data_IF_099692719503
#
_entry.id   IF_099692719503
#
_cell.length_a   1.000
_cell.length_b   1.000
_cell.length_c   1.000
_cell.angle_alpha   90.00
_cell.angle_beta   90.00
_cell.angle_gamma   90.00
#
_symmetry.space_group_name_H-M   'P 1'
#
loop_
_entity.id
_entity.type
_entity.pdbx_description
1 polymer ?
#
# COMPACT_ATOMS: atom_id res chain seq x y z
N UNK A 1 3.05 -12.00 6.33
CA UNK A 1 2.78 -12.34 5.02
C UNK A 1 2.84 -13.66 5.44
N UNK A 2 1.66 -14.76 5.14
CA UNK A 2 1.81 -16.41 5.26
C UNK A 2 2.54 -16.90 4.79
N UNK A 3 2.55 -16.90 2.99
CA UNK A 3 3.62 -17.26 1.90
C UNK A 3 5.61 -16.77 2.73
N UNK A 4 5.66 -16.32 3.18
CA UNK A 4 7.09 -15.75 3.71
C UNK A 4 7.21 -16.73 4.97
N UNK A 5 6.12 -16.70 5.43
CA UNK A 5 6.15 -17.94 7.22
C UNK A 5 6.59 -19.34 6.68
N UNK A 6 5.94 -19.77 6.28
CA UNK A 6 6.02 -20.99 5.26
C UNK A 6 7.17 -21.44 4.66
N UNK A 7 7.58 -20.36 3.87
CA UNK A 7 8.84 -20.64 3.49
C UNK A 7 10.14 -20.88 4.32
N UNK A 8 10.25 -20.03 5.13
CA UNK A 8 10.88 -19.71 6.36
C UNK A 8 10.93 -21.09 7.14
N UNK A 9 9.51 -21.38 7.46
CA UNK A 9 9.47 -22.87 8.61
C UNK A 9 10.03 -24.22 7.70
N UNK A 10 9.66 -24.18 6.39
CA UNK A 10 10.74 -25.16 5.62
C UNK A 10 11.93 -24.78 5.32
N UNK A 11 12.86 -24.03 5.49
CA UNK A 11 14.33 -23.32 5.47
C UNK A 11 14.62 -23.98 6.82
N UNK A 12 14.36 -23.55 8.07
CA UNK A 12 14.07 -23.96 9.32
C UNK A 12 14.44 -25.39 9.57
N UNK A 13 13.36 -26.02 9.32
CA UNK A 13 13.38 -27.71 8.87
C UNK A 13 14.59 -28.47 8.21
N UNK A 14 14.18 -28.06 6.87
CA UNK A 14 15.64 -28.44 5.96
C UNK A 14 16.81 -28.16 7.00
N UNK A 15 17.18 -27.19 7.79
CA UNK A 15 18.53 -27.05 8.56
C UNK A 15 18.60 -27.83 9.59
N UNK A 16 17.56 -27.91 10.25
CA UNK A 16 17.51 -29.04 11.54
C UNK A 16 18.07 -30.50 10.96
N UNK A 17 17.18 -30.59 10.18
CA UNK A 17 17.41 -32.20 9.44
C UNK A 17 18.85 -32.36 8.67
N UNK A 18 19.27 -31.03 8.33
CA UNK A 18 20.87 -31.10 7.88
C UNK A 18 22.07 -31.19 9.05
N UNK A 19 21.38 -30.66 10.28
CA UNK A 19 22.36 -30.79 11.56
C UNK A 19 22.49 -32.46 11.85
N UNK A 20 21.13 -32.83 11.98
CA UNK A 20 20.35 -34.64 12.47
C UNK A 20 21.84 -34.95 11.59
N UNK A 21 21.47 -35.16 10.19
CA UNK A 21 22.66 -35.95 9.36
C UNK A 21 24.08 -35.75 9.75
N UNK A 22 24.23 -34.77 10.05
CA UNK A 22 25.84 -34.32 10.33
C UNK A 22 26.37 -34.40 11.68
N UNK A 23 25.12 -34.86 12.90
CA UNK A 23 25.48 -35.49 14.49
C UNK A 23 25.37 -36.63 14.04
N UNK A 24 24.35 -37.56 13.13
CA UNK A 24 24.61 -38.58 12.25
C UNK A 24 25.99 -39.49 12.06
N UNK A 25 26.58 -38.43 11.04
CA UNK A 25 27.74 -38.89 10.64
C UNK A 25 29.29 -38.24 11.44
N UNK A 26 28.95 -37.46 12.57
CA UNK A 26 29.87 -37.17 13.34
C UNK A 26 29.87 -38.09 14.44
N UNK A 27 28.67 -39.15 15.00
CA UNK A 27 28.79 -40.07 15.78
C UNK A 27 29.59 -41.44 15.45
N UNK A 28 29.23 -41.65 13.68
CA UNK A 28 29.72 -42.59 13.12
C UNK A 28 31.36 -42.50 12.99
N UNK A 29 32.13 -41.22 13.05
CA UNK A 29 33.30 -41.05 13.34
C UNK A 29 33.89 -40.43 14.54
N UNK A 30 32.87 -41.03 15.31
CA UNK A 30 33.76 -40.57 16.46
C UNK A 30 33.54 -42.31 17.57
N UNK A 31 33.23 -42.85 16.88
CA UNK A 31 33.19 -44.41 17.42
C UNK A 31 34.78 -44.24 18.23
N UNK A 32 34.89 -44.32 19.43
CA UNK A 32 35.55 -44.51 20.22
C UNK A 32 36.33 -43.04 20.87
N UNK A 33 36.07 -42.10 20.41
CA UNK A 33 36.75 -40.97 21.47
C UNK A 33 35.58 -40.33 22.56
N UNK A 34 35.84 -39.29 23.22
CA UNK A 34 35.13 -38.74 24.10
C UNK A 34 34.43 -37.23 23.42
N UNK A 35 32.86 -37.08 23.43
CA UNK A 35 32.44 -35.99 22.93
C UNK A 35 32.77 -34.33 23.32
N UNK A 36 33.33 -33.55 22.53
CA UNK A 36 33.46 -32.48 22.76
C UNK A 36 32.29 -31.50 22.20
N UNK A 37 31.42 -31.02 23.12
CA UNK A 37 29.84 -30.84 23.06
C UNK A 37 30.03 -29.02 22.64
N UNK A 38 29.64 -28.84 21.23
CA UNK A 38 29.49 -27.40 21.09
C UNK A 38 28.37 -27.23 20.06
N UNK A 39 27.07 -28.04 20.31
CA UNK A 39 26.23 -28.04 19.05
C UNK A 39 24.86 -27.83 19.79
N UNK A 40 24.73 -28.36 21.16
CA UNK A 40 23.21 -27.91 21.74
C UNK A 40 23.01 -26.70 21.48
N UNK A 41 23.41 -25.59 21.85
CA UNK A 41 23.03 -24.27 21.72
C UNK A 41 22.38 -23.71 20.00
N UNK A 42 23.35 -24.19 19.53
CA UNK A 42 22.82 -24.14 18.11
C UNK A 42 21.42 -24.80 17.92
N UNK A 43 21.26 -26.15 18.22
CA UNK A 43 19.95 -27.06 18.30
C UNK A 43 18.95 -26.17 18.70
N UNK A 44 19.11 -25.85 20.33
CA UNK A 44 18.09 -25.44 20.53
C UNK A 44 17.78 -23.96 19.90
N UNK A 45 18.71 -23.05 20.18
CA UNK A 45 18.48 -22.04 19.24
C UNK A 45 17.33 -21.70 18.15
N UNK A 46 17.69 -23.05 16.62
CA UNK A 46 16.68 -23.28 16.14
C UNK A 46 15.22 -23.79 16.34
N UNK A 47 15.40 -24.62 17.39
CA UNK A 47 14.24 -25.23 17.89
C UNK A 47 13.54 -24.04 18.46
N UNK A 48 14.26 -23.11 19.21
CA UNK A 48 13.19 -22.08 20.34
C UNK A 48 12.80 -20.95 18.91
N UNK A 49 13.73 -20.94 17.79
CA UNK A 49 13.32 -20.13 16.14
C UNK A 49 12.06 -20.94 15.76
N UNK A 50 11.88 -21.74 15.79
CA UNK A 50 10.76 -22.37 15.03
C UNK A 50 9.73 -22.66 15.81
N UNK A 51 9.51 -22.49 17.23
CA UNK A 51 8.34 -22.16 18.27
C UNK A 51 8.04 -21.10 18.13
N UNK A 52 9.05 -19.83 17.94
CA UNK A 52 8.61 -18.45 17.42
C UNK A 52 7.48 -18.14 16.59
N UNK A 53 8.42 -18.71 15.65
CA UNK A 53 7.39 -19.12 14.10
C UNK A 53 6.29 -19.26 14.12
N UNK A 54 5.92 -20.52 14.33
CA UNK A 54 4.74 -21.11 14.84
C UNK A 54 3.92 -20.23 15.70
N UNK A 55 4.36 -19.67 16.51
CA UNK A 55 3.26 -18.95 17.34
C UNK A 55 2.67 -17.32 16.47
N UNK A 56 3.72 -16.86 16.13
CA UNK A 56 3.39 -15.73 14.73
C UNK A 56 2.63 -16.03 13.82
N UNK A 57 2.10 -17.48 13.32
CA UNK A 57 1.72 -18.08 12.51
C UNK A 57 0.30 -17.95 12.74
N UNK A 58 0.22 -18.88 13.71
CA UNK A 58 -1.09 -18.91 14.81
C UNK A 58 -1.51 -17.52 14.79
N UNK A 59 -1.12 -16.29 15.23
CA UNK A 59 -1.76 -15.12 15.64
C UNK A 59 -2.24 -14.72 14.04
N UNK A 60 -1.54 -14.80 13.01
CA UNK A 60 -1.91 -14.45 11.68
C UNK A 60 -2.62 -14.65 10.97
N UNK A 61 -3.04 -16.18 11.78
CA UNK A 61 -4.89 -16.69 10.93
C UNK A 61 -5.82 -16.47 11.98
N UNK A 62 -5.22 -16.09 13.16
CA UNK A 62 -6.23 -15.56 14.14
C UNK A 62 -6.94 -14.12 13.94
N UNK A 63 -5.78 -13.21 13.16
CA UNK A 63 -6.21 -12.15 12.79
C UNK A 63 -6.38 -12.06 10.95
N UNK A 64 -6.39 -12.80 10.36
CA UNK A 64 -7.01 -12.84 8.95
C UNK A 64 -5.73 -12.45 8.13
N UNK A 65 -4.87 -12.45 8.47
CA UNK A 65 -3.41 -12.62 7.22
C UNK A 65 -2.44 -11.41 7.17
N UNK A 66 -3.45 -10.66 7.93
CA UNK A 66 -2.03 -8.91 7.80
C UNK A 66 -0.84 -9.52 8.41
N UNK A 67 -0.28 -8.24 7.76
CA UNK A 67 1.39 -8.54 7.60
C UNK A 67 1.67 -7.95 8.85
N UNK A 68 1.50 -8.48 10.37
CA UNK A 68 2.29 -7.66 11.59
C UNK A 68 4.08 -7.88 11.76
N UNK A 69 3.92 -6.85 12.37
CA UNK A 69 5.15 -6.76 12.51
C UNK A 69 5.70 -7.42 14.01
N UNK A 70 6.61 -8.28 14.53
CA UNK A 70 6.55 -9.30 15.45
C UNK A 70 7.70 -8.42 16.48
N UNK A 71 8.26 -7.24 16.08
CA UNK A 71 8.76 -6.68 17.35
C UNK A 71 7.74 -5.38 18.29
N UNK A 72 7.14 -5.05 16.92
CA UNK A 72 5.83 -3.73 17.36
C UNK A 72 4.47 -4.34 16.72
N UNK A 73 3.25 -4.46 17.37
CA UNK A 73 1.90 -4.50 16.49
C UNK A 73 1.22 -3.77 15.64
N UNK A 74 1.52 -2.65 16.40
CA UNK A 74 0.64 -0.99 16.13
C UNK A 74 1.35 -0.97 14.63
N UNK A 75 2.89 -1.29 14.59
CA UNK A 75 3.69 -0.71 13.11
C UNK A 75 2.82 -1.29 11.89
N UNK A 76 2.95 -0.14 10.67
CA UNK A 76 2.29 -0.67 9.48
C UNK A 76 3.72 -1.11 8.37
N UNK A 77 3.53 -1.41 7.43
CA UNK A 77 4.38 -1.76 6.26
C UNK A 77 4.32 -0.76 5.71
N UNK A 78 4.93 0.40 5.48
CA UNK A 78 5.60 1.84 4.85
C UNK A 78 6.51 1.21 3.74
N UNK A 79 6.07 1.74 2.73
CA UNK A 79 6.51 2.56 1.34
C UNK A 79 7.40 3.44 0.98
N UNK A 80 8.82 3.47 1.54
CA UNK A 80 9.21 5.24 0.99
C UNK A 80 10.65 4.79 -0.24
N UNK A 81 11.07 5.59 -0.69
CA UNK A 81 11.89 5.46 -1.68
C UNK A 81 13.43 5.02 -1.16
N UNK A 82 13.06 4.58 -0.39
CA UNK A 82 14.78 3.73 0.55
C UNK A 82 13.76 2.17 0.38
N UNK A 83 13.02 2.03 0.38
CA UNK A 83 12.65 0.97 0.18
C UNK A 83 11.29 0.81 1.04
N UNK A 84 11.13 -1.08 1.49
CA UNK A 84 10.01 -1.20 2.39
C UNK A 84 10.79 -0.44 4.31
N UNK A 85 9.89 -0.08 5.28
CA UNK A 85 10.20 -0.04 6.37
C UNK A 85 9.07 -0.44 7.52
N UNK A 86 8.96 -0.60 8.56
CA UNK A 86 8.08 -0.59 10.12
C UNK A 86 8.11 0.85 10.01
N UNK A 87 6.70 1.26 10.24
CA UNK A 87 6.76 3.00 10.53
C UNK A 87 5.23 2.97 10.80
N UNK A 88 4.72 3.95 11.26
CA UNK A 88 3.47 4.73 11.53
C UNK A 88 2.96 6.06 10.75
N UNK A 89 2.33 5.78 9.96
CA UNK A 89 1.79 7.25 8.80
C UNK A 89 0.75 8.15 9.68
N UNK A 90 1.80 9.17 10.27
CA UNK A 90 0.96 10.45 10.72
C UNK A 90 0.33 11.51 10.00
N UNK A 91 -0.87 11.51 10.49
CA UNK A 91 -1.35 12.85 9.55
C UNK A 91 -1.71 13.85 10.49
N UNK A 92 -1.84 15.63 10.31
CA UNK A 92 -1.37 16.35 10.98
C UNK A 92 -2.42 17.40 10.11
N UNK A 93 -3.27 18.22 10.76
CA UNK A 93 -3.29 19.36 10.15
C UNK A 93 -3.48 20.44 11.15
N UNK A 94 -2.95 22.07 10.28
CA UNK A 94 -2.21 23.17 10.78
C UNK A 94 -3.55 23.78 10.22
N UNK A 95 -3.44 25.00 11.31
CA UNK A 95 -4.57 26.46 10.77
C UNK A 95 -3.43 27.34 9.95
N UNK A 96 -3.94 27.80 8.84
CA UNK A 96 -3.11 28.69 8.21
C UNK A 96 -2.48 30.11 9.21
N UNK A 97 -3.70 30.51 9.93
CA UNK A 97 -3.00 32.10 10.39
C UNK A 97 -2.24 31.59 11.89
N UNK A 98 -1.78 30.54 12.79
CA UNK A 98 -1.45 31.07 13.95
C UNK A 98 -0.34 29.33 13.64
N UNK A 99 -0.65 29.00 12.86
CA UNK A 99 0.17 27.52 12.33
C UNK A 99 0.02 26.66 13.60
N UNK A 100 -1.06 26.73 14.25
CA UNK A 100 -1.29 25.27 15.25
C UNK A 100 -1.93 23.96 14.32
N UNK A 101 -1.19 23.00 15.40
CA UNK A 101 -2.09 21.92 15.10
C UNK A 101 -3.38 21.71 15.75
N UNK A 102 -4.10 21.28 14.50
CA UNK A 102 -5.74 21.41 15.00
C UNK A 102 -6.50 19.95 14.94
N UNK A 103 -5.55 18.90 14.32
CA UNK A 103 -6.06 17.40 14.18
C UNK A 103 -5.07 16.31 13.62
N UNK A 104 -4.47 15.99 14.67
CA UNK A 104 -3.42 14.43 14.20
C UNK A 104 -3.87 13.25 14.66
N UNK A 105 -3.56 12.47 13.70
CA UNK A 105 -4.02 10.74 13.73
C UNK A 105 -3.14 10.31 13.32
N UNK A 106 -3.26 8.76 13.21
CA UNK A 106 -2.06 7.40 12.66
C UNK A 106 -2.72 6.07 12.57
N UNK A 107 -2.41 6.38 11.04
CA UNK A 107 -3.06 5.62 10.27
C UNK A 107 -2.30 4.16 10.22
N UNK A 108 -2.85 3.02 10.05
CA UNK A 108 -2.04 2.28 9.54
C UNK A 108 -1.98 1.58 7.52
N UNK A 109 -2.68 3.00 7.27
CA UNK A 109 -2.88 2.73 5.73
C UNK A 109 -1.53 3.45 5.10
N UNK A 110 -0.87 2.83 3.92
CA UNK A 110 0.30 3.03 3.67
C UNK A 110 0.65 4.58 2.82
N UNK A 111 -0.95 4.71 2.47
CA UNK A 111 -0.84 6.25 1.62
C UNK A 111 -1.88 6.94 1.92
N UNK A 112 -2.19 8.33 1.61
CA UNK A 112 -2.86 9.79 2.13
C UNK A 112 -4.08 9.46 0.75
N UNK A 113 -4.37 8.81 0.39
CA UNK A 113 -5.16 9.10 -0.86
C UNK A 113 -6.48 8.89 0.24
N UNK A 114 -7.34 8.31 0.80
CA UNK A 114 -8.57 8.09 1.50
C UNK A 114 -8.62 8.63 3.17
N UNK A 115 -7.56 9.17 3.67
CA UNK A 115 -7.28 10.43 4.39
C UNK A 115 -7.57 11.59 4.82
N UNK A 116 -8.07 12.25 3.56
CA UNK A 116 -8.55 14.10 3.38
C UNK A 116 -9.63 14.14 3.57
N UNK A 117 -10.81 13.44 3.55
CA UNK A 117 -12.11 13.83 4.41
C UNK A 117 -11.89 13.82 5.90
N UNK A 118 -11.38 12.64 6.63
CA UNK A 118 -11.60 12.38 7.63
C UNK A 118 -10.43 13.86 8.79
N UNK A 119 -9.21 13.91 8.33
CA UNK A 119 -8.81 14.63 8.46
C UNK A 119 -8.92 16.16 8.82
N UNK A 120 -10.07 16.96 7.78
CA UNK A 120 -10.29 18.22 7.37
C UNK A 120 -11.70 17.53 8.34
N UNK A 121 -12.58 16.63 8.50
CA UNK A 121 -13.80 16.47 9.74
C UNK A 121 -13.15 16.85 11.37
N UNK A 122 -12.08 16.14 11.35
CA UNK A 122 -11.75 16.44 12.54
C UNK A 122 -11.19 17.48 13.39
N UNK A 123 -10.28 18.17 12.47
CA UNK A 123 -9.76 19.49 12.35
C UNK A 123 -11.29 20.58 12.77
N UNK A 124 -12.41 20.53 11.47
CA UNK A 124 -13.52 21.27 11.37
C UNK A 124 -13.85 21.42 13.22
N UNK A 125 -14.27 19.78 13.62
CA UNK A 125 -14.54 19.79 15.27
C UNK A 125 -14.09 20.31 16.06
N UNK A 126 -12.60 20.19 15.98
CA UNK A 126 -11.53 20.58 16.85
C UNK A 126 -11.93 22.03 16.95
N UNK A 127 -12.13 23.07 16.02
CA UNK A 127 -11.96 24.01 15.65
C UNK A 127 -13.48 24.66 16.27
N UNK A 128 -14.79 23.96 16.03
CA UNK A 128 -16.27 23.69 16.31
C UNK A 128 -16.87 24.78 15.02
N UNK A 129 -15.95 25.12 14.11
CA UNK A 129 -16.32 25.44 12.81
C UNK A 129 -15.64 24.95 11.79
N UNK A 130 -16.58 24.97 10.35
CA UNK A 130 -15.89 24.40 9.27
C UNK A 130 -14.51 25.33 8.47
N UNK A 131 -13.45 24.67 8.36
CA UNK A 131 -12.60 25.92 7.30
C UNK A 131 -13.64 26.58 6.15
N UNK A 132 -12.82 27.66 5.70
CA UNK A 132 -12.75 28.21 3.98
C UNK A 132 -12.62 27.36 2.86
N UNK A 133 -11.43 27.20 3.29
CA UNK A 133 -10.43 26.34 2.21
C UNK A 133 -9.65 25.43 3.14
N UNK A 134 -8.99 24.07 2.47
CA UNK A 134 -8.56 22.95 2.89
C UNK A 134 -7.56 22.44 1.60
N UNK A 135 -6.38 22.56 2.09
CA UNK A 135 -5.45 22.35 1.22
C UNK A 135 -4.47 21.03 2.11
N UNK A 136 -4.29 20.79 0.55
CA UNK A 136 -3.33 19.20 1.01
C UNK A 136 -2.15 19.30 -0.06
N UNK A 137 -1.35 18.50 -0.48
CA UNK A 137 -0.32 17.74 -1.63
C UNK A 137 -1.11 16.92 -2.57
N UNK A 138 -0.33 16.25 -3.14
CA UNK A 138 -1.04 15.61 -4.21
C UNK A 138 -0.83 14.25 -3.50
N UNK A 139 -0.67 13.98 -2.76
CA UNK A 139 -0.46 12.48 -2.15
C UNK A 139 -2.41 12.14 -1.79
N UNK A 140 -3.07 13.14 -1.63
CA UNK A 140 -4.75 13.02 -0.93
C UNK A 140 -5.32 13.28 -1.90
N UNK A 141 -4.99 13.39 -3.20
CA UNK A 141 -5.74 13.36 -4.38
C UNK A 141 -6.53 12.60 -4.81
N UNK A 142 -7.56 12.19 -4.12
CA UNK A 142 -8.38 11.36 -4.59
C UNK A 142 -9.89 12.13 -4.55
N UNK A 143 -10.61 11.46 -5.44
CA UNK A 143 -11.50 12.58 -6.20
C UNK A 143 -12.76 11.72 -5.43
N UNK A 144 -13.24 10.91 -4.37
CA UNK A 144 -14.65 10.56 -4.07
C UNK A 144 -14.06 11.63 -2.61
N UNK A 145 -12.88 11.49 -1.75
CA UNK A 145 -12.42 12.20 -0.87
C UNK A 145 -12.86 13.75 -1.03
N UNK A 146 -11.82 14.26 -1.79
CA UNK A 146 -12.16 15.59 -2.42
C UNK A 146 -13.46 15.94 -2.55
N UNK A 147 -14.22 15.57 -2.74
CA UNK A 147 -16.01 15.68 -3.51
C UNK A 147 -16.65 15.63 -2.24
N UNK A 148 -16.19 14.68 -0.80
CA UNK A 148 -16.91 14.88 0.10
C UNK A 148 -16.55 16.06 1.05
N UNK A 149 -15.78 16.71 0.96
CA UNK A 149 -15.60 18.02 1.57
C UNK A 149 -15.85 19.16 0.56
N UNK A 150 -15.74 19.26 -0.78
CA UNK A 150 -16.35 20.03 -1.77
C UNK A 150 -18.09 20.48 -1.06
N UNK A 151 -18.56 19.10 -1.64
CA UNK A 151 -20.13 18.95 -0.32
C UNK A 151 -20.91 19.87 0.62
N UNK A 152 -19.19 20.05 1.00
CA UNK A 152 -19.69 20.55 2.43
C UNK A 152 -19.51 21.91 2.31
N UNK A 153 -19.55 22.95 1.16
CA UNK A 153 -19.25 24.14 0.87
C UNK A 153 -17.67 24.71 1.17
N UNK A 154 -17.03 23.49 1.71
CA UNK A 154 -15.36 24.01 1.49
C UNK A 154 -14.50 24.02 0.65
N UNK A 155 -14.05 25.07 0.14
CA UNK A 155 -12.98 25.00 -1.38
C UNK A 155 -11.75 23.75 -1.05
N UNK A 156 -12.06 23.44 -1.79
CA UNK A 156 -11.01 22.41 -1.74
C UNK A 156 -9.31 22.78 -3.13
N UNK A 157 -8.26 22.90 -2.00
CA UNK A 157 -6.98 23.29 -3.27
C UNK A 157 -6.22 21.67 -2.94
N UNK A 158 -6.22 20.44 -3.93
CA UNK A 158 -5.14 19.71 -3.92
C UNK A 158 -4.67 19.53 -5.40
N UNK A 159 -3.70 19.41 -5.75
CA UNK A 159 -3.09 19.05 -6.60
C UNK A 159 -2.65 18.08 -7.27
N UNK A 160 -3.23 17.30 -8.17
CA UNK A 160 -3.39 16.24 -9.05
C UNK A 160 -1.91 15.48 -9.52
N UNK A 161 -1.73 14.20 -8.51
CA UNK A 161 -0.42 13.46 -9.00
C UNK A 161 0.01 13.89 -10.38
N UNK A 162 -0.76 14.19 -11.54
CA UNK A 162 0.09 14.62 -13.05
C UNK A 162 0.69 16.14 -12.64
N UNK A 163 0.20 16.83 -12.04
CA UNK A 163 0.35 18.50 -11.57
C UNK A 163 1.77 18.15 -10.96
N UNK A 164 1.92 17.56 -10.07
CA UNK A 164 3.04 17.20 -8.95
C UNK A 164 4.10 16.51 -10.06
N UNK A 165 3.89 15.88 -10.52
CA UNK A 165 4.68 15.14 -11.22
C UNK A 165 5.89 15.67 -12.37
N UNK A 166 5.63 17.40 -12.70
CA UNK A 166 6.05 17.98 -13.66
C UNK A 166 6.53 16.88 -15.05
N UNK A 167 5.81 16.28 -15.80
CA UNK A 167 6.24 15.64 -16.80
C UNK A 167 5.38 16.44 -17.53
N UNK A 168 5.97 16.55 -19.18
CA UNK A 168 5.24 17.23 -20.08
C UNK A 168 4.11 16.43 -20.62
N UNK A 169 3.16 17.11 -20.83
CA UNK A 169 2.25 16.44 -21.28
C UNK A 169 2.55 15.40 -22.83
N UNK A 170 2.26 14.48 -22.86
CA UNK A 170 2.69 13.10 -23.48
C UNK A 170 1.55 13.37 -25.00
N UNK A 171 1.53 13.26 -26.04
CA UNK A 171 0.74 13.56 -27.47
C UNK A 171 -0.92 13.29 -26.78
N UNK A 172 -0.96 12.32 -26.38
CA UNK A 172 -2.24 11.44 -25.92
C UNK A 172 -2.33 11.41 -24.55
N UNK A 173 -2.36 12.61 -24.24
CA UNK A 173 -2.72 12.99 -22.55
C UNK A 173 -4.21 13.21 -22.53
N UNK A 174 -4.88 12.97 -21.47
CA UNK A 174 -6.12 13.07 -21.49
C UNK A 174 -6.96 14.41 -21.43
N UNK A 175 -6.26 15.31 -21.21
CA UNK A 175 -6.23 16.53 -21.53
C UNK A 175 -6.12 17.34 -22.40
N UNK A 176 -5.95 16.62 -23.81
CA UNK A 176 -6.16 16.99 -24.98
C UNK A 176 -6.86 16.10 -25.87
N UNK A 177 -7.96 15.29 -24.80
CA UNK A 177 -9.12 14.81 -25.64
C UNK A 177 -9.94 15.61 -24.76
N UNK A 178 -10.92 15.85 -26.24
CA UNK A 178 -12.41 16.77 -25.98
C UNK A 178 -13.39 15.62 -25.94
N UNK A 179 -14.24 15.73 -24.70
CA UNK A 179 -15.51 15.28 -24.27
C UNK A 179 -17.12 15.79 -24.73
N UNK A 180 -17.86 15.04 -25.80
CA UNK A 180 -18.81 15.32 -26.19
C UNK A 180 -19.94 14.70 -25.66
N UNK A 181 -20.75 15.69 -24.77
CA UNK A 181 -21.75 15.18 -23.52
C UNK A 181 -22.91 14.49 -24.49
N UNK A 182 -23.48 14.93 -25.38
CA UNK A 182 -24.32 14.57 -26.36
C UNK A 182 -24.66 13.36 -26.70
N UNK A 183 -23.20 13.11 -27.71
CA UNK A 183 -22.81 11.88 -27.97
C UNK A 183 -22.34 10.42 -27.41
N UNK A 184 -21.66 11.59 -26.05
CA UNK A 184 -20.79 10.38 -24.62
C UNK A 184 -19.94 9.97 -25.53
N UNK A 185 -18.89 10.37 -26.14
CA UNK A 185 -17.75 10.42 -27.07
C UNK A 185 -16.62 11.29 -27.04
N UNK A 186 -15.44 10.63 -27.02
CA UNK A 186 -14.04 11.20 -26.81
C UNK A 186 -13.75 11.79 -28.02
N UNK A 187 -13.62 12.84 -28.32
CA UNK A 187 -12.28 13.49 -29.60
C UNK A 187 -10.75 13.38 -29.06
N UNK A 188 -10.41 12.50 -29.49
CA UNK A 188 -8.60 12.33 -29.73
C UNK A 188 -8.23 13.74 -30.20
N UNK A 189 -6.65 13.71 -29.69
CA UNK A 189 -5.94 14.42 -30.64
C UNK A 189 -5.51 14.77 -32.10
N UNK A 190 -6.00 13.53 -32.66
CA UNK A 190 -5.81 13.24 -34.12
C UNK A 190 -7.28 13.13 -34.93
N UNK A 191 -7.78 13.91 -33.86
CA UNK A 191 -9.72 13.74 -34.31
C UNK A 191 -10.56 12.64 -34.55
N UNK A 192 -10.00 11.53 -34.08
CA UNK A 192 -10.33 10.56 -34.04
C UNK A 192 -11.85 10.10 -32.79
N UNK A 193 -13.21 9.25 -33.12
CA UNK A 193 -13.90 9.65 -32.24
C UNK A 193 -13.39 8.73 -31.37
N UNK A 194 -13.51 8.19 -30.22
CA UNK A 194 -13.62 7.20 -29.02
C UNK A 194 -14.97 7.21 -28.39
N UNK A 195 -15.77 6.11 -28.75
CA UNK A 195 -17.12 5.57 -28.30
C UNK A 195 -16.89 4.79 -27.16
N UNK A 196 -17.98 4.43 -26.05
CA UNK A 196 -17.98 4.06 -25.07
C UNK A 196 -17.65 1.97 -25.38
N UNK A 197 -17.03 1.84 -24.94
CA UNK A 197 -17.34 0.48 -25.35
C UNK A 197 -17.37 -0.66 -24.16
N UNK A 198 -16.69 -0.52 -22.71
CA UNK A 198 -17.35 -1.48 -21.36
C UNK A 198 -16.51 -0.62 -20.08
N UNK A 199 -17.32 -0.80 -19.15
CA UNK A 199 -17.36 -0.61 -18.03
C UNK A 199 -16.11 -1.36 -17.37
N UNK A 200 -15.10 -0.86 -16.86
CA UNK A 200 -14.11 -2.00 -15.94
C UNK A 200 -14.15 -2.17 -14.71
N UNK A 201 -14.87 -3.24 -14.80
CA UNK A 201 -15.28 -3.88 -13.13
C UNK A 201 -13.93 -3.92 -12.15
N UNK A 202 -12.76 -3.44 -12.30
CA UNK A 202 -11.82 -3.97 -12.10
C UNK A 202 -11.04 -2.50 -11.55
N UNK A 203 -10.85 -2.05 -12.17
CA UNK A 203 -10.38 0.00 -12.24
C UNK A 203 -11.49 0.91 -11.63
N UNK A 204 -12.99 0.47 -11.97
CA UNK A 204 -14.37 1.44 -11.69
C UNK A 204 -14.26 2.61 -12.19
N UNK A 205 -13.94 2.53 -13.73
CA UNK A 205 -14.02 3.73 -14.97
C UNK A 205 -14.66 2.92 -15.75
N UNK A 206 -15.37 3.99 -16.61
CA UNK A 206 -15.56 3.59 -18.25
C UNK A 206 -14.50 3.54 -19.25
N UNK A 207 -14.34 2.33 -19.96
CA UNK A 207 -13.55 2.74 -21.26
C UNK A 207 -14.15 2.87 -22.65
N UNK A 208 -13.41 4.03 -23.39
CA UNK A 208 -13.64 4.45 -24.72
C UNK A 208 -12.90 3.79 -25.55
N UNK A 209 -12.97 3.41 -26.78
CA UNK A 209 -12.27 3.05 -27.38
C UNK A 209 -12.42 3.28 -28.95
N UNK A 210 -11.18 3.33 -29.81
CA UNK A 210 -12.04 3.16 -31.75
C UNK A 210 -12.91 2.26 -32.15
N UNK A 211 -13.84 2.23 -32.52
CA UNK A 211 -14.76 0.92 -33.30
C UNK A 211 -14.02 0.84 -34.70
N UNK A 212 -12.86 -0.12 -34.17
CA UNK A 212 -12.45 -0.41 -35.85
C UNK A 212 -13.49 -0.82 -36.71
N UNK A 213 -14.21 -0.41 -37.51
CA UNK A 213 -15.57 -1.04 -38.90
C UNK A 213 -14.78 -2.16 -39.29
N UNK A 214 -14.60 -3.58 -39.36
CA UNK A 214 -14.50 -4.44 -39.83
C UNK A 214 -14.49 -4.75 -41.54
N UNK A 215 -15.39 -3.55 -42.10
CA UNK A 215 -15.24 -3.31 -43.30
C UNK A 215 -14.38 -2.29 -43.72
N UNK A 216 -13.05 -2.46 -44.16
CA UNK A 216 -12.27 -1.07 -44.71
C UNK A 216 -10.74 -2.29 -44.70
N UNK A 217 -10.52 -3.29 -45.12
CA UNK A 217 -9.73 -3.75 -46.33
C UNK A 217 -10.37 -2.97 -47.64
N UNK A 218 -9.68 -2.68 -48.30
CA UNK A 218 -9.95 -2.22 -50.14
C UNK A 218 -8.44 -1.83 -50.47
#
# INVERSE_FOLDING_TARGET
DKKKCEKYLKKVDKRIDAILAECDEADEREEGQPSHIEMEEELKDKKELKAKVKKIFGKLEEEGGKSTNTTDSECTRINSTQGTHAGYNTQAVVDEKQGLIVASDVVSENNDLSQFANQIDQANETLGKKCETACADSGYADTDELEKIDKQEIKVIVPSQRQASKKEPKPFNKANFRYDREKDCYTCPQENQLRYSHFDKRKNHKVYAFVLNPEGIQ
#
